data_IF_516287551672
#
_entry.id   IF_516287551672
#
_cell.length_a   1.000
_cell.length_b   1.000
_cell.length_c   1.000
_cell.angle_alpha   90.00
_cell.angle_beta   90.00
_cell.angle_gamma   90.00
#
_symmetry.space_group_name_H-M   'P 1'
#
loop_
_entity.id
_entity.type
_entity.pdbx_description
1 polymer ?
#
# COMPACT_ATOMS: atom_id res chain seq x y z
N UNK A 1 31.02 11.70 -7.50
CA UNK A 1 29.81 11.32 -7.35
C UNK A 1 29.94 9.69 -6.71
N UNK A 2 30.88 9.18 -6.97
CA UNK A 2 31.25 7.86 -6.18
C UNK A 2 32.06 7.98 -5.14
N UNK A 3 32.78 8.98 -5.31
CA UNK A 3 33.56 9.30 -3.69
C UNK A 3 32.41 9.86 -2.82
N UNK A 4 31.37 10.35 -2.79
CA UNK A 4 30.03 10.56 -1.80
C UNK A 4 29.60 9.27 -1.28
N UNK A 5 29.22 9.01 -2.77
CA UNK A 5 28.40 7.32 -1.99
C UNK A 5 29.58 6.28 -0.88
N UNK A 6 30.72 6.31 -1.49
CA UNK A 6 31.91 5.33 -0.43
C UNK A 6 31.65 6.30 0.78
N UNK A 7 31.84 7.46 1.26
CA UNK A 7 31.64 8.21 2.32
C UNK A 7 30.04 7.73 3.29
N UNK A 8 29.15 7.68 1.96
CA UNK A 8 27.82 7.05 3.21
C UNK A 8 27.84 6.07 3.45
N UNK A 9 28.41 5.04 2.81
CA UNK A 9 28.28 4.00 3.27
C UNK A 9 28.99 3.56 4.47
N UNK A 10 30.60 4.18 4.50
CA UNK A 10 31.08 4.51 5.84
C UNK A 10 30.71 5.06 6.72
N UNK A 11 29.99 5.63 6.83
CA UNK A 11 29.43 6.71 7.49
C UNK A 11 27.97 6.05 8.36
N UNK A 12 27.21 5.34 7.73
CA UNK A 12 26.09 4.33 8.08
C UNK A 12 26.30 3.13 8.38
N UNK A 13 27.96 2.45 8.50
CA UNK A 13 28.14 1.29 8.62
C UNK A 13 27.43 0.03 7.66
N UNK A 14 27.53 0.50 6.34
CA UNK A 14 26.77 -0.46 5.21
C UNK A 14 27.01 -1.32 4.62
N UNK A 15 27.74 -2.46 4.84
CA UNK A 15 27.99 -3.42 3.90
C UNK A 15 27.93 -3.84 2.73
N UNK A 16 28.76 -4.36 2.20
CA UNK A 16 28.68 -4.93 0.66
C UNK A 16 27.88 -5.89 0.63
N UNK A 17 27.86 -6.93 1.29
CA UNK A 17 26.61 -7.77 2.07
C UNK A 17 25.26 -7.33 2.05
N UNK A 18 24.77 -6.31 2.90
CA UNK A 18 24.17 -5.25 3.24
C UNK A 18 23.11 -4.61 1.81
N UNK A 19 24.11 -4.32 1.22
CA UNK A 19 23.79 -3.68 -0.33
C UNK A 19 23.07 -5.27 -0.99
N UNK A 20 24.04 -5.97 -1.40
CA UNK A 20 23.72 -7.26 -2.17
C UNK A 20 22.33 -7.57 -1.03
N UNK A 21 21.78 -7.89 -0.27
CA UNK A 21 20.77 -8.68 0.41
C UNK A 21 19.63 -7.91 0.33
N UNK A 22 19.82 -6.55 -0.26
CA UNK A 22 19.20 -5.15 -0.30
C UNK A 22 18.61 -5.30 -1.87
N UNK A 23 19.57 -5.97 -2.72
CA UNK A 23 19.14 -6.07 -4.38
C UNK A 23 18.48 -7.54 -4.71
N UNK A 24 18.83 -8.44 -4.05
CA UNK A 24 18.10 -9.64 -3.97
C UNK A 24 16.26 -9.05 -3.60
N UNK A 25 16.36 -8.43 -2.20
CA UNK A 25 15.03 -8.51 -1.68
C UNK A 25 14.22 -7.30 -2.60
N UNK A 26 15.11 -6.56 -3.46
CA UNK A 26 14.17 -5.64 -5.06
C UNK A 26 13.78 -7.43 -6.06
N UNK A 27 14.58 -8.21 -5.81
CA UNK A 27 14.26 -8.67 -7.08
C UNK A 27 13.05 -9.49 -7.12
N UNK A 28 12.60 -9.50 -5.90
CA UNK A 28 11.59 -10.83 -5.33
C UNK A 28 10.03 -10.48 -6.46
N UNK A 29 9.78 -11.87 -6.80
CA UNK A 29 8.19 -11.35 -7.63
C UNK A 29 7.45 -10.66 -6.56
N UNK A 30 6.44 -9.74 -7.58
CA UNK A 30 5.64 -9.28 -7.03
C UNK A 30 4.37 -10.06 -6.16
N UNK A 31 4.12 -11.32 -6.53
CA UNK A 31 3.54 -12.07 -6.73
C UNK A 31 3.24 -13.14 -4.94
N UNK A 32 4.21 -12.93 -4.63
CA UNK A 32 5.27 -13.47 -3.45
C UNK A 32 4.47 -12.60 -2.08
N UNK A 33 4.16 -11.59 -2.15
CA UNK A 33 3.69 -11.14 -0.95
C UNK A 33 1.65 -11.65 -0.99
N UNK A 34 2.16 -12.18 0.42
CA UNK A 34 1.06 -12.57 0.73
C UNK A 34 -0.43 -11.13 0.64
N UNK A 35 -1.50 -12.52 0.07
CA UNK A 35 -2.61 -11.26 -0.46
C UNK A 35 -2.25 -10.27 -2.20
N UNK A 36 -0.89 -10.38 -2.52
CA UNK A 36 -0.93 -9.73 -3.21
C UNK A 36 -2.17 -9.73 -5.28
N UNK A 37 -1.74 -10.77 -5.34
CA UNK A 37 -2.64 -11.43 -6.06
C UNK A 37 -4.27 -11.38 -6.00
N UNK A 38 -4.89 -11.24 -4.69
CA UNK A 38 -6.37 -10.50 -4.55
C UNK A 38 -6.49 -9.38 -4.45
N UNK A 39 -5.48 -8.56 -4.15
CA UNK A 39 -5.23 -7.51 -3.41
C UNK A 39 -5.68 -6.56 -5.16
N UNK A 40 -4.86 -7.48 -6.31
CA UNK A 40 -4.57 -6.84 -7.49
C UNK A 40 -6.07 -6.68 -8.22
N UNK A 41 -6.36 -8.19 -8.10
CA UNK A 41 -7.88 -9.05 -8.49
C UNK A 41 -8.60 -8.49 -7.99
N UNK A 42 -9.19 -8.27 -6.82
CA UNK A 42 -10.19 -7.35 -6.26
C UNK A 42 -10.60 -6.23 -6.56
N UNK A 43 -8.97 -5.24 -6.77
CA UNK A 43 -8.78 -3.54 -7.58
C UNK A 43 -9.46 -3.66 -8.26
N UNK A 44 -9.16 -4.84 -9.50
CA UNK A 44 -9.41 -4.53 -10.76
C UNK A 44 -11.33 -4.96 -11.21
N UNK A 45 -11.20 -5.68 -10.25
CA UNK A 45 -12.85 -5.71 -9.90
C UNK A 45 -14.13 -5.03 -9.63
N UNK A 46 -13.19 -3.76 -9.57
CA UNK A 46 -13.67 -2.17 -8.72
C UNK A 46 -13.67 -1.01 -9.52
N UNK A 47 -13.35 -1.36 -11.31
CA UNK A 47 -12.08 -0.51 -11.98
C UNK A 47 -13.28 0.66 -11.83
N UNK A 48 -14.59 0.13 -12.12
CA UNK A 48 -15.59 1.44 -12.50
C UNK A 48 -16.33 2.19 -11.19
N UNK A 49 -15.87 1.44 -10.37
CA UNK A 49 -16.14 1.93 -9.08
C UNK A 49 -15.28 3.60 -8.59
N UNK A 50 -16.07 4.18 -7.81
CA UNK A 50 -15.26 5.84 -7.85
C UNK A 50 -14.47 5.49 -6.13
N UNK A 51 -13.11 5.85 -6.44
CA UNK A 51 -11.53 5.11 -5.26
C UNK A 51 -11.34 5.90 -4.87
N UNK A 52 -11.15 6.16 -3.50
CA UNK A 52 -9.87 7.48 -3.29
C UNK A 52 -8.60 6.49 -2.98
N UNK A 53 -7.86 7.07 -3.02
CA UNK A 53 -6.16 6.48 -2.88
C UNK A 53 -5.24 7.63 -1.44
N UNK A 54 -6.00 6.83 -0.27
CA UNK A 54 -5.88 7.39 0.72
C UNK A 54 -4.24 7.23 1.63
N UNK A 55 -3.62 8.36 0.97
CA UNK A 55 -1.82 8.13 1.26
C UNK A 55 -1.84 8.47 2.83
N UNK A 56 -0.76 8.26 3.56
CA UNK A 56 0.19 8.82 4.56
C UNK A 56 0.99 10.10 4.35
N UNK A 57 1.04 10.72 5.19
CA UNK A 57 1.37 12.45 5.58
C UNK A 57 3.15 12.07 5.09
N UNK A 58 3.76 11.01 5.38
CA UNK A 58 5.37 11.15 4.88
C UNK A 58 5.89 11.11 4.14
N UNK A 59 7.57 10.98 3.38
CA UNK A 59 7.52 10.56 1.69
C UNK A 59 7.45 9.50 1.31
N UNK A 60 6.96 8.65 2.04
CA UNK A 60 6.97 6.97 1.89
C UNK A 60 5.50 6.95 1.47
N UNK A 61 4.38 7.73 2.55
CA UNK A 61 3.26 7.64 1.95
C UNK A 61 2.17 8.20 0.83
N UNK A 62 3.51 9.91 0.65
CA UNK A 62 3.64 10.00 -0.68
C UNK A 62 3.85 9.83 -1.73
N UNK A 63 4.70 8.69 -1.92
CA UNK A 63 4.98 7.83 -2.83
C UNK A 63 4.56 7.12 -3.09
N UNK A 64 4.46 6.13 -1.83
CA UNK A 64 3.03 4.89 -2.29
C UNK A 64 1.81 5.64 -2.74
N UNK A 65 1.26 6.75 -2.07
CA UNK A 65 0.18 7.17 -2.49
C UNK A 65 0.46 7.76 -4.49
N UNK A 66 1.46 8.17 -4.67
CA UNK A 66 1.65 8.93 -6.46
C UNK A 66 1.68 7.92 -6.71
N UNK A 67 2.01 6.49 -6.19
CA UNK A 67 2.56 5.08 -7.35
C UNK A 67 1.29 4.74 -7.81
N UNK A 68 0.62 4.41 -6.97
CA UNK A 68 -1.00 3.68 -6.62
C UNK A 68 -2.03 4.86 -7.36
N UNK A 69 -1.95 6.23 -7.67
CA UNK A 69 -2.34 6.73 -8.20
C UNK A 69 -2.63 6.80 -9.75
N UNK A 70 -0.86 7.10 -9.98
CA UNK A 70 -0.98 7.42 -11.45
C UNK A 70 -0.73 6.01 -12.63
N UNK A 71 -0.64 4.72 -11.86
CA UNK A 71 -0.76 3.83 -12.45
C UNK A 71 -2.63 3.17 -12.40
N UNK A 72 -2.95 3.24 -11.37
CA UNK A 72 -4.62 3.28 -11.96
C UNK A 72 -4.76 4.72 -12.29
N UNK A 73 -4.94 5.70 -12.67
CA UNK A 73 -5.16 6.47 -13.70
C UNK A 73 -4.84 6.74 -15.34
N UNK A 74 -3.93 6.14 -15.28
CA UNK A 74 -3.67 5.60 -16.53
C UNK A 74 -4.00 4.16 -17.20
N UNK A 75 -4.49 3.24 -16.25
CA UNK A 75 -5.32 1.72 -16.56
C UNK A 75 -6.97 2.79 -16.70
N UNK A 76 -7.20 3.63 -16.57
CA UNK A 76 -8.48 4.87 -16.78
C UNK A 76 -9.14 3.92 -15.51
N UNK A 77 -9.15 3.92 -14.10
CA UNK A 77 -9.65 3.66 -13.26
C UNK A 77 -10.34 5.21 -12.92
N UNK A 78 -11.40 5.64 -11.92
CA UNK A 78 -12.63 7.03 -11.64
C UNK A 78 -11.68 7.28 -10.16
N UNK A 79 -10.41 7.60 -9.66
CA UNK A 79 -9.78 7.46 -9.03
C UNK A 79 -9.37 9.36 -8.54
N UNK A 80 -9.53 9.40 -7.10
CA UNK A 80 -8.81 10.53 -6.59
C UNK A 80 -7.60 10.17 -5.14
N UNK A 81 -6.53 10.94 -4.99
CA UNK A 81 -5.82 10.97 -3.95
C UNK A 81 -5.59 11.97 -2.98
N UNK A 82 -5.98 11.68 -2.01
CA UNK A 82 -6.21 12.45 -0.87
C UNK A 82 -5.17 12.24 0.25
N UNK A 83 -4.99 13.43 0.72
CA UNK A 83 -3.60 13.03 1.72
C UNK A 83 -4.82 13.48 3.20
N UNK A 84 -3.58 13.16 4.41
CA UNK A 84 -4.47 13.40 5.82
C UNK A 84 -3.92 14.61 6.29
N UNK A 85 -4.87 15.76 6.87
CA UNK A 85 -4.77 16.56 7.68
C UNK A 85 -3.76 16.16 9.01
N UNK A 86 -3.09 16.82 9.49
CA UNK A 86 -2.23 16.61 11.36
C UNK A 86 -3.58 16.58 11.83
N UNK A 87 -4.55 16.73 12.21
CA UNK A 87 -5.70 17.23 13.11
C UNK A 87 -6.51 16.00 13.18
N UNK A 88 -6.71 15.08 12.19
CA UNK A 88 -7.60 13.50 12.22
C UNK A 88 -6.54 12.29 12.85
N UNK A 89 -5.28 12.39 12.93
CA UNK A 89 -4.76 11.33 13.48
C UNK A 89 -3.97 10.58 12.71
N UNK A 90 -3.08 9.54 12.96
CA UNK A 90 -2.35 9.00 11.85
C UNK A 90 -3.01 7.76 11.14
N UNK A 91 -2.99 7.31 10.38
CA UNK A 91 -3.69 6.38 9.33
C UNK A 91 -5.08 6.38 8.85
N UNK A 92 -5.80 6.06 8.68
CA UNK A 92 -7.24 5.24 8.53
C UNK A 92 -8.12 5.22 9.24
N UNK A 93 -8.11 6.80 10.09
CA UNK A 93 -8.92 6.79 11.89
C UNK A 93 -10.64 7.37 11.35
N UNK A 94 -11.52 7.01 12.14
CA UNK A 94 -12.41 7.45 12.31
C UNK A 94 -12.78 9.09 11.90
N UNK A 95 -12.38 9.90 12.60
CA UNK A 95 -12.22 11.54 12.29
C UNK A 95 -11.77 11.76 10.77
N UNK A 96 -10.58 10.72 10.24
CA UNK A 96 -10.16 11.11 8.76
C UNK A 96 -11.34 10.30 7.93
N UNK A 97 -12.51 8.97 7.95
CA UNK A 97 -13.23 8.61 7.41
C UNK A 97 -13.99 9.68 7.59
N UNK A 98 -14.64 10.55 8.48
CA UNK A 98 -15.58 11.29 8.89
C UNK A 98 -15.59 12.54 7.85
N UNK A 99 -14.11 13.00 7.34
CA UNK A 99 -13.86 14.06 6.42
C UNK A 99 -13.53 13.69 5.30
N UNK A 100 -13.28 12.59 4.86
CA UNK A 100 -13.29 11.97 3.71
C UNK A 100 -14.75 12.13 3.02
N UNK A 101 -16.01 11.33 3.71
CA UNK A 101 -16.82 11.09 3.22
C UNK A 101 -17.68 12.70 2.95
N UNK A 102 -17.44 13.62 4.00
CA UNK A 102 -17.33 15.05 3.76
C UNK A 102 -16.73 15.79 2.36
N UNK A 103 -16.03 15.38 2.20
CA UNK A 103 -15.77 15.87 1.17
C UNK A 103 -15.09 15.69 -0.03
N UNK A 104 -15.66 13.97 -0.05
CA UNK A 104 -15.49 13.60 -1.57
C UNK A 104 -16.69 12.49 -2.23
N UNK A 105 -17.75 12.68 -0.76
CA UNK A 105 -18.70 11.83 -1.28
C UNK A 105 -19.58 12.04 -2.44
N UNK A 106 -19.94 11.16 -2.94
CA UNK A 106 -20.09 9.83 -2.87
C UNK A 106 -18.46 9.42 -3.97
N UNK A 107 -18.48 8.01 -2.70
CA UNK A 107 -17.32 7.14 -3.37
C UNK A 107 -17.21 5.80 -2.41
N UNK A 108 -16.95 4.57 -3.30
CA UNK A 108 -17.25 3.31 -2.92
C UNK A 108 -16.10 2.17 -2.25
N UNK A 109 -14.85 3.10 -2.25
CA UNK A 109 -13.75 2.44 -2.05
C UNK A 109 -12.51 3.17 -1.78
N UNK A 110 -12.00 2.71 -0.91
CA UNK A 110 -10.35 3.34 0.08
C UNK A 110 -8.97 2.35 -0.73
N UNK A 111 -8.36 3.16 -1.11
CA UNK A 111 -7.06 2.35 -1.20
C UNK A 111 -5.98 3.09 -0.22
N UNK A 112 -6.28 1.99 0.84
CA UNK A 112 -4.53 2.81 1.74
C UNK A 112 -3.05 2.36 1.18
N UNK A 113 -2.42 3.57 1.28
CA UNK A 113 -1.30 3.91 0.89
C UNK A 113 -0.46 4.39 2.19
N UNK A 114 0.16 3.05 2.27
CA UNK A 114 1.58 3.16 3.45
C UNK A 114 0.51 3.72 4.70
N UNK A 115 -0.45 3.12 5.10
CA UNK A 115 -1.23 3.39 6.19
C UNK A 115 -2.15 2.07 6.35
N UNK A 116 -2.94 1.51 7.07
CA UNK A 116 -4.39 1.13 7.05
C UNK A 116 -3.99 -0.43 8.31
N UNK A 117 -2.84 -0.89 8.01
CA UNK A 117 -2.57 -2.37 9.16
C UNK A 117 -3.51 -2.52 10.41
N UNK A 118 -3.27 -1.05 11.26
CA UNK A 118 -3.56 -0.66 12.90
C UNK A 118 -4.64 -0.21 12.58
N UNK A 119 -5.89 0.49 11.61
CA UNK A 119 -6.89 0.89 11.35
C UNK A 119 -8.48 -0.12 11.70
N UNK A 120 -8.31 -1.72 12.17
CA UNK A 120 -9.11 -2.39 11.63
C UNK A 120 -10.66 -2.15 12.32
N UNK A 121 -10.97 -1.58 12.97
CA UNK A 121 -12.36 -0.63 13.76
C UNK A 121 -12.83 0.45 12.72
N UNK A 122 -11.38 0.84 12.41
CA UNK A 122 -12.58 2.25 11.30
C UNK A 122 -12.76 1.30 10.02
N UNK A 123 -12.11 0.64 9.54
CA UNK A 123 -12.07 -0.50 8.24
C UNK A 123 -13.72 -0.73 8.39
N UNK A 124 -13.71 -2.00 9.53
CA UNK A 124 -14.99 -2.80 10.18
C UNK A 124 -16.32 -1.17 10.22
N UNK A 125 -16.02 -0.23 10.48
CA UNK A 125 -16.70 1.05 10.39
C UNK A 125 -17.46 1.14 8.69
N UNK A 126 -16.26 1.38 8.11
CA UNK A 126 -16.67 1.93 6.79
C UNK A 126 -17.28 0.77 6.09
N UNK A 127 -16.88 -0.66 6.26
CA UNK A 127 -17.64 -1.63 5.77
C UNK A 127 -19.08 -1.81 6.11
N UNK A 128 -19.11 -0.69 7.41
CA UNK A 128 -21.33 -0.93 8.07
C UNK A 128 -22.06 0.22 7.00
N UNK A 129 -20.89 1.00 6.50
CA UNK A 129 -21.40 2.12 5.73
C UNK A 129 -21.15 2.07 4.57
N UNK A 130 -20.93 0.42 3.91
CA UNK A 130 -20.82 -0.04 2.34
C UNK A 130 -19.74 0.89 1.60
N UNK A 131 -18.33 1.03 2.54
CA UNK A 131 -17.41 1.55 1.88
C UNK A 131 -16.46 0.60 1.77
N UNK A 132 -15.86 -0.10 0.69
CA UNK A 132 -15.30 -1.43 0.77
C UNK A 132 -13.26 -0.68 1.02
N UNK A 133 -12.68 -1.22 1.98
CA UNK A 133 -11.30 -0.81 1.67
C UNK A 133 -10.46 -2.15 1.62
N UNK A 134 -9.44 -1.57 0.41
CA UNK A 134 -7.97 -2.60 0.05
C UNK A 134 -6.77 -2.09 0.86
N UNK A 135 -5.92 -2.50 1.66
CA UNK A 135 -5.01 -2.11 2.63
C UNK A 135 -3.35 -2.46 2.01
N UNK A 136 -2.80 -1.31 1.38
CA UNK A 136 -1.08 -1.78 1.44
C UNK A 136 -0.34 -0.91 2.58
N UNK A 137 0.29 -1.67 2.65
CA UNK A 137 0.88 -0.98 3.87
C UNK A 137 2.18 -1.58 4.50
N UNK A 138 3.48 -1.22 4.84
CA UNK A 138 4.39 -2.44 5.68
C UNK A 138 4.83 -2.00 6.92
N UNK A 139 3.99 -1.46 7.84
CA UNK A 139 3.87 -1.13 9.45
C UNK A 139 4.15 -2.69 10.27
N UNK A 140 4.63 -2.48 11.05
CA UNK A 140 4.79 -3.63 12.32
C UNK A 140 3.25 -3.78 12.55
N UNK A 141 2.13 -4.56 11.64
CA UNK A 141 0.75 -4.94 12.52
C UNK A 141 1.55 -5.61 13.86
N UNK A 142 0.12 -5.82 14.96
CA UNK A 142 0.12 -6.69 16.11
C UNK A 142 -0.38 -7.98 15.58
N UNK A 143 0.69 -9.12 15.91
CA UNK A 143 0.44 -10.61 15.52
C UNK A 143 -1.05 -10.92 15.60
N UNK A 144 -2.22 -10.65 15.91
CA UNK A 144 -3.10 -10.77 15.78
C UNK A 144 -4.21 -10.09 14.97
N UNK A 145 -3.82 -8.77 15.17
CA UNK A 145 -4.54 -7.65 14.24
C UNK A 145 -4.57 -7.17 13.48
N UNK A 146 -4.72 -7.45 12.30
CA UNK A 146 -4.80 -7.22 10.84
C UNK A 146 -6.27 -7.09 10.88
N UNK A 147 -6.77 -5.71 10.07
CA UNK A 147 -7.66 -5.44 9.54
C UNK A 147 -9.05 -6.89 8.63
N UNK A 148 -9.72 -7.45 9.17
CA UNK A 148 -10.15 -8.96 8.89
C UNK A 148 -11.38 -8.27 8.13
N UNK A 149 -12.24 -6.97 7.94
CA UNK A 149 -13.09 -6.69 7.23
C UNK A 149 -12.54 -6.06 5.80
N UNK A 150 -11.14 -5.71 6.07
CA UNK A 150 -10.81 -5.23 4.67
C UNK A 150 -11.20 -6.20 3.73
N UNK A 151 -11.14 -6.10 1.90
CA UNK A 151 -10.99 -6.58 0.66
C UNK A 151 -9.87 -7.43 0.80
N UNK A 152 -8.91 -7.16 0.66
CA UNK A 152 -7.73 -7.48 0.89
C UNK A 152 -6.32 -6.55 1.77
N UNK A 153 -5.25 -7.26 1.96
CA UNK A 153 -4.63 -6.57 3.11
C UNK A 153 -3.46 -7.07 2.82
N UNK A 154 -2.26 -5.93 1.96
CA UNK A 154 -0.84 -5.96 1.58
C UNK A 154 0.15 -5.59 2.55
N UNK A 155 0.74 -6.27 3.81
CA UNK A 155 1.73 -5.83 4.67
C UNK A 155 2.70 -6.77 4.46
N UNK A 156 4.11 -6.83 4.28
CA UNK A 156 4.97 -7.88 4.77
C UNK A 156 5.50 -7.83 6.16
N UNK A 157 5.05 -7.22 6.93
CA UNK A 157 5.44 -7.01 8.27
C UNK A 157 3.98 -7.46 9.03
N UNK A 158 2.53 -7.93 8.36
CA UNK A 158 1.23 -8.89 8.84
C UNK A 158 2.06 -9.83 9.76
N UNK A 159 0.74 -10.03 10.85
CA UNK A 159 1.59 -11.08 12.38
C UNK A 159 1.08 -12.51 11.47
N UNK A 160 0.83 -12.84 10.67
CA UNK A 160 0.41 -14.23 10.07
C UNK A 160 1.66 -14.58 8.74
N UNK A 161 2.25 -13.33 8.43
CA UNK A 161 3.23 -13.59 7.57
C UNK A 161 4.70 -14.32 8.44
N UNK A 162 5.57 -15.67 8.16
CA UNK A 162 6.02 -15.81 8.50
C UNK A 162 7.52 -15.34 8.85
N UNK A 163 8.29 -15.59 10.06
CA UNK A 163 9.15 -15.03 10.69
C UNK A 163 10.11 -15.28 9.50
N UNK A 164 11.26 -14.63 9.18
CA UNK A 164 12.28 -14.44 8.39
C UNK A 164 11.84 -14.33 6.62
N UNK A 165 10.96 -13.27 6.48
CA UNK A 165 10.08 -12.83 4.95
C UNK A 165 11.59 -12.27 4.54
N UNK A 166 12.01 -12.33 3.35
CA UNK A 166 13.33 -11.05 3.07
C UNK A 166 12.13 -9.51 2.66
N UNK A 167 11.30 -9.94 2.94
CA UNK A 167 9.79 -8.78 2.69
C UNK A 167 9.81 -7.04 4.02
N UNK A 168 10.41 -7.85 5.01
CA UNK A 168 10.14 -6.96 6.31
C UNK A 168 10.55 -6.05 6.00
N UNK A 169 11.89 -5.97 5.50
CA UNK A 169 12.47 -3.98 5.82
C UNK A 169 12.23 -3.74 4.02
N UNK A 170 11.10 -4.01 3.87
CA UNK A 170 10.72 -2.82 2.24
C UNK A 170 10.17 -2.03 2.81
N UNK A 171 10.22 -0.64 2.07
CA UNK A 171 9.10 0.69 2.45
C UNK A 171 7.54 0.40 1.96
N UNK A 172 6.43 1.39 2.17
CA UNK A 172 5.14 1.47 1.87
C UNK A 172 5.60 1.42 0.25
N UNK A 173 6.26 2.52 -0.51
CA UNK A 173 6.45 2.73 -1.92
C UNK A 173 6.47 1.52 -2.70
N UNK A 174 7.96 0.49 -2.10
CA UNK A 174 8.49 -0.25 -2.75
C UNK A 174 6.70 -1.70 -2.76
N UNK A 175 6.06 -1.43 -1.36
CA UNK A 175 4.94 -2.68 -1.51
C UNK A 175 4.30 -1.84 -2.21
N UNK A 176 3.70 -1.07 -2.52
CA UNK A 176 2.88 -0.28 -3.52
C UNK A 176 3.19 -0.42 -5.33
N UNK A 177 4.69 -0.15 -5.20
CA UNK A 177 5.27 -0.57 -6.52
C UNK A 177 5.02 -1.81 -6.80
N UNK A 178 5.70 -2.96 -5.98
CA UNK A 178 5.00 -4.38 -6.58
C UNK A 178 4.14 -4.63 -7.00
N UNK A 179 2.91 -4.03 -5.94
CA UNK A 179 1.33 -4.35 -6.24
C UNK A 179 1.12 -4.04 -7.70
N UNK A 180 1.40 -2.02 -8.24
CA UNK A 180 1.58 -1.56 -9.13
C UNK A 180 1.50 -2.94 -10.50
N UNK A 181 3.10 -2.89 -10.72
CA UNK A 181 3.69 -4.14 -11.26
C UNK A 181 2.75 -5.49 -11.66
N UNK A 182 2.40 -6.00 -10.58
CA UNK A 182 1.51 -6.93 -10.42
C UNK A 182 0.33 -6.38 -11.31
N UNK A 183 -0.26 -5.72 -11.22
CA UNK A 183 -1.62 -4.93 -11.42
C UNK A 183 -1.44 -5.35 -13.61
N UNK A 184 -0.68 -4.19 -13.51
CA UNK A 184 -0.30 -3.63 -15.26
C UNK A 184 0.19 -5.34 -15.69
N UNK A 185 0.80 -6.11 -15.57
CA UNK A 185 1.65 -7.45 -16.04
C UNK A 185 0.31 -8.59 -15.96
N UNK A 186 -0.77 -8.39 -15.11
CA UNK A 186 -2.03 -9.30 -15.04
C UNK A 186 -3.03 -8.57 -16.21
N UNK A 187 -2.38 -7.64 -16.12
CA UNK A 187 -3.98 -6.76 -17.50
C UNK A 187 -3.47 -6.74 -18.96
N UNK A 188 -1.54 -6.94 -18.83
CA UNK A 188 -1.20 -6.34 -20.25
C UNK A 188 -1.38 -8.13 -20.78
N UNK A 189 -1.64 -8.96 -20.21
CA UNK A 189 -2.14 -10.37 -20.76
C UNK A 189 -3.36 -10.64 -21.27
N UNK A 190 -4.41 -9.76 -20.11
CA UNK A 190 -6.11 -9.81 -20.86
C UNK A 190 -6.31 -8.64 -22.00
N UNK A 191 -5.46 -8.23 -22.54
CA UNK A 191 -5.48 -7.16 -23.82
C UNK A 191 -4.63 -7.85 -25.24
N UNK A 192 -4.81 -9.19 -25.03
CA UNK A 192 -3.55 -10.17 -25.96
C UNK A 192 -4.80 -11.26 -26.04
N UNK A 193 -5.70 -11.99 -25.51
CA UNK A 193 -7.11 -12.32 -25.71
C UNK A 193 -8.46 -11.69 -25.89
#
# INVERSE_FOLDING_TARGET
MIYLYEEYLKHYNISAEHIENHKHACEFDPASLTESEKFVDELWARKDKRILVRSDYDVDGVGSGIEIYNVLKELGFNIELTYPITKTGYGLTKPELTRLMQLYSPFDVIVTADCGIANQETIAFAKMLNIEVLVSDHHSGQANNHPIDAVAVVNPNRGDVKDGSPFHSICGTYVAHKLMKLLCRKNATKKLQ
#
